data_IF_166695573334
#
_entry.id   IF_166695573334
#
_cell.length_a   1.000
_cell.length_b   1.000
_cell.length_c   1.000
_cell.angle_alpha   90.00
_cell.angle_beta   90.00
_cell.angle_gamma   90.00
#
_symmetry.space_group_name_H-M   'P 1'
#
loop_
_entity.id
_entity.type
_entity.pdbx_description
1 polymer ?
#
# COMPACT_ATOMS: atom_id res chain seq x y z
N UNK A 1 -40.05 -31.75 2.21
CA UNK A 1 -39.04 -31.74 1.59
C UNK A 1 -38.52 -29.40 1.61
N UNK A 2 -39.48 -29.01 1.41
CA UNK A 2 -39.42 -27.44 1.43
C UNK A 2 -38.78 -27.07 2.94
N UNK A 3 -38.85 -27.16 3.73
CA UNK A 3 -38.18 -27.27 5.19
C UNK A 3 -37.14 -27.79 4.91
N UNK A 4 -36.31 -28.96 4.24
CA UNK A 4 -35.19 -29.03 4.49
C UNK A 4 -34.12 -28.05 3.59
N UNK A 5 -35.13 -27.40 2.61
CA UNK A 5 -33.94 -26.41 1.56
C UNK A 5 -34.28 -25.01 2.64
N UNK A 6 -35.28 -24.42 3.19
CA UNK A 6 -35.62 -23.08 3.95
C UNK A 6 -34.18 -23.59 4.92
N UNK A 7 -33.70 -24.38 5.61
CA UNK A 7 -32.71 -24.36 6.82
C UNK A 7 -31.48 -24.49 5.85
N UNK A 8 -30.98 -25.05 4.67
CA UNK A 8 -29.99 -24.85 4.37
C UNK A 8 -30.07 -23.86 3.92
N UNK A 9 -31.09 -22.96 3.35
CA UNK A 9 -30.84 -21.53 2.97
C UNK A 9 -30.53 -21.00 3.67
N UNK A 10 -31.16 -20.53 5.16
CA UNK A 10 -30.58 -19.85 5.96
C UNK A 10 -28.86 -20.30 6.64
N UNK A 11 -28.43 -20.92 6.84
CA UNK A 11 -27.79 -21.81 6.91
C UNK A 11 -26.44 -21.19 6.07
N UNK A 12 -26.61 -21.32 5.01
CA UNK A 12 -26.02 -20.27 3.83
C UNK A 12 -26.19 -19.01 4.12
N UNK A 13 -26.98 -18.17 4.25
CA UNK A 13 -26.83 -16.56 4.90
C UNK A 13 -26.29 -16.59 6.02
N UNK A 14 -26.06 -17.19 6.96
CA UNK A 14 -25.26 -16.93 7.98
C UNK A 14 -24.35 -17.11 7.50
N UNK A 15 -23.19 -18.18 7.17
CA UNK A 15 -21.83 -18.48 6.52
C UNK A 15 -21.69 -17.47 5.67
N UNK A 16 -22.71 -16.77 4.39
CA UNK A 16 -22.16 -15.47 4.13
C UNK A 16 -22.05 -14.61 4.69
N UNK A 17 -22.91 -13.87 5.55
CA UNK A 17 -22.71 -12.97 6.23
C UNK A 17 -21.26 -13.09 7.35
N UNK A 18 -20.82 -14.07 8.01
CA UNK A 18 -19.92 -14.45 8.56
C UNK A 18 -18.62 -13.89 7.79
N UNK A 19 -18.50 -14.51 6.26
CA UNK A 19 -17.53 -14.33 5.18
C UNK A 19 -17.51 -12.81 4.69
N UNK A 20 -18.25 -12.09 5.01
CA UNK A 20 -18.71 -10.88 4.28
C UNK A 20 -17.77 -10.28 5.06
N UNK A 21 -18.18 -10.41 6.82
CA UNK A 21 -17.52 -9.72 7.90
C UNK A 21 -15.77 -10.10 8.03
N UNK A 22 -15.66 -10.94 7.35
CA UNK A 22 -13.94 -11.35 7.62
C UNK A 22 -13.45 -10.79 6.69
N UNK A 23 -14.44 -10.74 5.41
CA UNK A 23 -13.47 -10.26 3.82
C UNK A 23 -14.00 -8.88 3.88
N UNK A 24 -14.70 -8.65 4.69
CA UNK A 24 -14.86 -6.52 5.29
C UNK A 24 -13.51 -6.18 6.01
N UNK A 25 -13.17 -7.02 7.09
CA UNK A 25 -12.37 -6.99 8.11
C UNK A 25 -10.82 -6.90 7.30
N UNK A 26 -10.77 -7.75 6.44
CA UNK A 26 -9.51 -8.51 5.59
C UNK A 26 -9.25 -7.03 4.60
N UNK A 27 -10.60 -6.74 4.00
CA UNK A 27 -10.43 -5.38 3.06
C UNK A 27 -10.02 -4.10 3.72
N UNK A 28 -10.48 -3.77 5.08
CA UNK A 28 -9.96 -2.82 5.39
C UNK A 28 -8.09 -2.89 6.01
N UNK A 29 -7.81 -4.07 7.05
CA UNK A 29 -6.17 -4.22 6.62
C UNK A 29 -5.63 -4.12 5.38
N UNK A 30 -6.21 -4.99 4.22
CA UNK A 30 -5.44 -4.60 2.79
C UNK A 30 -5.80 -2.98 2.40
N UNK A 31 -6.88 -2.38 2.71
CA UNK A 31 -6.86 -0.62 2.20
C UNK A 31 -5.66 -0.24 3.08
N UNK A 32 -5.68 -0.57 4.08
CA UNK A 32 -4.13 0.09 5.07
C UNK A 32 -2.95 -0.19 4.06
N UNK A 33 -2.56 -1.53 4.12
CA UNK A 33 -1.34 -1.80 3.41
C UNK A 33 -1.29 -1.27 1.73
N UNK A 34 -2.08 -1.72 1.21
CA UNK A 34 -2.47 -0.35 -0.21
C UNK A 34 -2.17 0.44 0.55
N UNK A 35 -2.34 1.23 0.93
CA UNK A 35 -2.32 2.91 1.08
C UNK A 35 -0.93 2.87 1.35
N UNK A 36 0.19 2.51 2.47
CA UNK A 36 1.27 2.28 2.56
C UNK A 36 2.08 1.74 1.40
N UNK A 37 1.72 1.09 0.58
CA UNK A 37 2.77 0.42 -0.43
C UNK A 37 1.79 1.44 -1.62
N UNK A 38 1.46 2.36 -1.88
CA UNK A 38 1.38 3.16 -2.53
C UNK A 38 2.39 4.78 -2.14
N UNK A 39 2.45 4.94 -0.90
CA UNK A 39 3.12 5.38 -0.71
C UNK A 39 4.58 5.32 -0.82
N UNK A 40 4.99 4.44 -0.56
CA UNK A 40 6.48 3.54 -0.62
C UNK A 40 6.40 3.65 -2.01
N UNK A 41 5.67 3.30 -2.74
CA UNK A 41 6.28 2.78 -4.58
C UNK A 41 6.42 4.82 -4.86
N UNK A 42 4.99 5.65 -4.46
CA UNK A 42 5.27 6.97 -4.62
C UNK A 42 6.48 7.52 -4.50
N UNK A 43 7.12 7.24 -2.95
CA UNK A 43 8.69 7.29 -2.54
C UNK A 43 9.78 6.79 -3.35
N UNK A 44 9.71 5.61 -3.36
CA UNK A 44 10.32 5.00 -4.33
C UNK A 44 11.00 5.37 -5.80
N UNK A 45 9.72 6.46 -6.69
CA UNK A 45 9.32 6.22 -7.92
C UNK A 45 10.24 8.07 -7.74
N UNK A 46 10.32 8.86 -6.82
CA UNK A 46 10.43 10.02 -6.23
C UNK A 46 12.14 9.91 -6.12
N UNK A 47 12.34 8.83 -5.53
CA UNK A 47 13.96 8.07 -5.36
C UNK A 47 14.90 8.08 -6.57
N UNK A 48 13.86 7.19 -7.52
CA UNK A 48 14.70 6.98 -8.83
C UNK A 48 14.97 8.35 -9.55
N UNK A 49 13.93 9.16 -9.48
CA UNK A 49 13.85 9.80 -10.23
C UNK A 49 15.07 11.54 -9.68
N UNK A 50 15.56 11.21 -8.47
CA UNK A 50 16.31 12.24 -7.74
C UNK A 50 17.99 11.54 -8.39
N UNK A 51 17.85 9.87 -8.22
CA UNK A 51 18.89 9.24 -8.32
C UNK A 51 19.13 9.81 -10.13
N UNK A 52 18.87 9.63 -10.77
CA UNK A 52 18.62 9.74 -12.02
C UNK A 52 19.04 11.18 -12.61
N UNK A 53 18.45 12.13 -11.69
CA UNK A 53 18.82 13.72 -11.72
C UNK A 53 20.60 14.11 -11.55
N UNK A 54 20.85 13.09 -10.19
CA UNK A 54 22.03 13.27 -9.97
C UNK A 54 23.03 12.62 -10.70
N UNK A 55 22.43 11.45 -11.63
CA UNK A 55 23.21 10.99 -12.55
C UNK A 55 23.83 11.56 -13.87
N UNK A 56 23.18 12.73 -14.17
CA UNK A 56 22.99 13.88 -15.05
C UNK A 56 23.78 15.07 -14.47
N UNK A 57 23.23 15.78 -13.03
CA UNK A 57 23.78 16.74 -12.88
C UNK A 57 25.24 16.97 -12.52
N UNK A 58 25.61 17.73 -13.32
CA UNK A 58 27.33 18.35 -13.00
C UNK A 58 27.43 19.42 -12.18
N UNK A 59 26.31 20.35 -11.95
CA UNK A 59 26.53 21.89 -10.83
C UNK A 59 26.53 21.18 -9.53
N UNK A 60 27.75 21.49 -8.83
CA UNK A 60 27.92 20.61 -7.15
C UNK A 60 27.15 21.60 -6.21
N UNK A 61 26.37 22.30 -6.62
CA UNK A 61 25.04 23.12 -5.55
C UNK A 61 23.73 22.18 -5.78
N UNK A 62 23.77 21.90 -7.10
CA UNK A 62 22.34 21.02 -7.63
C UNK A 62 22.79 19.55 -6.94
N UNK A 63 23.64 19.26 -7.11
CA UNK A 63 24.20 17.40 -6.49
C UNK A 63 24.25 17.41 -5.13
N UNK A 64 24.23 18.61 -3.91
CA UNK A 64 23.98 18.73 -3.22
C UNK A 64 22.54 18.70 -2.38
N UNK A 65 22.13 19.22 -3.53
CA UNK A 65 20.67 19.63 -3.47
C UNK A 65 20.12 17.93 -3.61
N UNK A 66 20.26 17.32 -4.60
CA UNK A 66 19.58 16.38 -4.82
C UNK A 66 19.95 14.82 -3.66
N UNK A 67 21.09 14.90 -3.38
CA UNK A 67 21.54 14.01 -2.21
C UNK A 67 21.15 14.63 -1.05
N UNK A 68 20.79 15.76 -0.14
CA UNK A 68 20.22 15.84 0.39
C UNK A 68 18.45 15.51 0.26
N UNK A 69 17.52 15.50 -1.14
CA UNK A 69 16.28 15.38 -1.23
C UNK A 69 16.64 13.39 -1.26
N UNK A 70 17.48 12.78 -1.31
CA UNK A 70 17.49 11.41 -1.51
C UNK A 70 17.77 11.03 -0.35
N UNK A 71 18.45 11.25 0.56
CA UNK A 71 18.59 10.97 1.99
C UNK A 71 17.08 11.16 2.74
N UNK A 72 16.47 12.27 2.57
CA UNK A 72 15.26 12.30 3.58
C UNK A 72 14.45 11.67 2.69
N UNK A 73 14.07 11.10 1.19
CA UNK A 73 13.45 10.43 0.46
C UNK A 73 14.10 8.55 1.05
N UNK A 74 14.99 8.26 1.32
CA UNK A 74 15.54 7.09 1.96
C UNK A 74 15.40 6.50 3.14
N UNK A 75 15.20 7.84 3.99
CA UNK A 75 14.65 8.31 5.17
C UNK A 75 12.98 7.61 5.65
N UNK A 76 12.31 8.40 5.15
CA UNK A 76 10.60 8.49 4.52
C UNK A 76 10.40 6.73 4.21
N UNK A 77 10.93 6.21 3.48
CA UNK A 77 11.03 4.88 3.10
C UNK A 77 11.61 4.19 4.21
N UNK A 78 12.39 4.30 4.89
CA UNK A 78 12.92 3.52 5.92
C UNK A 78 11.99 3.54 7.38
N UNK A 79 11.14 5.08 7.41
CA UNK A 79 10.11 5.00 8.13
C UNK A 79 8.88 4.41 8.05
N UNK A 80 8.57 4.18 6.45
CA UNK A 80 7.51 3.13 6.26
C UNK A 80 7.51 1.62 6.79
N UNK A 81 8.76 1.16 6.70
CA UNK A 81 8.68 -0.32 6.70
C UNK A 81 8.77 -0.58 8.38
#
# INVERSE_FOLDING_TARGET
MARGWESKSVESQMEAAEERQAEAAKVRLTAAQIQRQRERESLELSRTRVMHDLAEATHPQYRESLEAALRHLEQRIADLQ
#
